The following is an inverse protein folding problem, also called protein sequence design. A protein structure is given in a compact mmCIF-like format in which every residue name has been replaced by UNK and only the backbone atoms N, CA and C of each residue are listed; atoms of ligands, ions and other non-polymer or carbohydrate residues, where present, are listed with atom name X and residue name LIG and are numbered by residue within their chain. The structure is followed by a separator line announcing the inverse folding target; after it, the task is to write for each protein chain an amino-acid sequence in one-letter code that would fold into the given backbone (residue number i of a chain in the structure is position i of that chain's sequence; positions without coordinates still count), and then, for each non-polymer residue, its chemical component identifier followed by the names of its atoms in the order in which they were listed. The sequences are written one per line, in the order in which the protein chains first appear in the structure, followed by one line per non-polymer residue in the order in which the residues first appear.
data_IF_501855601076
#
_entry.id   IF_501855601076
#
_cell.length_a   1.000
_cell.length_b   1.000
_cell.length_c   1.000
_cell.angle_alpha   90.00
_cell.angle_beta   90.00
_cell.angle_gamma   90.00
#
_symmetry.space_group_name_H-M   'P 1'
#
loop_
_entity.id
_entity.type
_entity.pdbx_description
1 polymer ?
#
# COMPACT_ATOMS: atom_id res chain seq x y z
N UNK A 1 -17.64 27.28 -29.44
CA UNK A 1 -16.72 27.89 -29.48
C UNK A 1 -16.63 27.18 -27.67
N UNK A 2 -15.88 26.13 -27.92
CA UNK A 2 -15.01 25.02 -26.79
C UNK A 2 -13.65 26.29 -26.33
N UNK A 3 -13.50 26.81 -25.12
CA UNK A 3 -12.49 27.09 -24.88
C UNK A 3 -11.85 26.12 -24.77
N UNK A 4 -10.77 25.36 -24.62
CA UNK A 4 -9.69 24.63 -24.34
C UNK A 4 -9.49 25.24 -23.03
N UNK A 5 -9.61 24.02 -21.56
CA UNK A 5 -8.52 24.93 -20.18
C UNK A 5 -7.71 25.04 -20.21
N UNK A 6 -7.60 26.28 -20.22
CA UNK A 6 -5.88 27.27 -20.41
C UNK A 6 -5.49 26.39 -18.47
N UNK A 7 -3.98 25.63 -18.40
CA UNK A 7 -3.92 24.62 -17.44
C UNK A 7 -3.23 23.48 -17.79
N UNK A 8 -2.75 23.23 -16.57
CA UNK A 8 -1.61 22.03 -16.91
C UNK A 8 -2.88 20.87 -16.80
N UNK A 9 -2.78 19.57 -17.56
CA UNK A 9 -3.92 18.69 -17.05
C UNK A 9 -3.20 17.93 -16.16
N UNK A 10 -4.43 17.80 -15.30
CA UNK A 10 -4.04 16.54 -14.42
C UNK A 10 -4.01 15.50 -14.59
N UNK A 11 -3.09 14.61 -13.94
CA UNK A 11 -2.65 13.50 -13.82
C UNK A 11 -2.98 12.56 -12.77
N UNK A 12 -3.46 11.47 -13.10
CA UNK A 12 -4.04 10.25 -12.32
C UNK A 12 -3.01 10.40 -10.98
N UNK A 13 -1.94 10.60 -10.65
CA UNK A 13 -1.66 10.87 -9.72
C UNK A 13 -1.64 12.06 -8.85
N UNK A 14 -2.04 13.33 -9.95
CA UNK A 14 -2.39 14.26 -8.95
C UNK A 14 -3.96 13.99 -8.10
N UNK A 15 -4.77 13.54 -8.69
CA UNK A 15 -6.09 12.97 -8.35
C UNK A 15 -5.91 12.18 -7.02
N UNK A 16 -5.20 11.34 -7.50
CA UNK A 16 -4.93 10.53 -6.04
C UNK A 16 -4.39 11.00 -4.72
N UNK A 17 -3.07 12.18 -5.08
CA UNK A 17 -2.64 12.78 -3.90
C UNK A 17 -3.87 13.64 -3.23
N UNK A 18 -4.89 14.28 -4.05
CA UNK A 18 -5.70 15.11 -3.38
C UNK A 18 -7.13 13.76 -2.60
N UNK A 19 -7.27 12.86 -3.35
CA UNK A 19 -8.37 11.85 -2.57
C UNK A 19 -7.23 11.60 -1.31
N UNK A 20 -5.97 11.15 -1.08
CA UNK A 20 -5.79 10.98 0.35
C UNK A 20 -5.41 12.00 1.07
N UNK A 21 -5.60 13.45 0.72
CA UNK A 21 -5.40 14.41 1.08
C UNK A 21 -6.82 14.56 2.10
N UNK A 22 -7.94 14.42 1.12
CA UNK A 22 -9.58 14.06 1.75
C UNK A 22 -9.60 13.38 2.42
N UNK A 23 -9.09 11.70 2.55
CA UNK A 23 -9.34 11.02 3.13
C UNK A 23 -8.56 11.20 4.63
N UNK A 24 -6.97 11.87 4.88
CA UNK A 24 -6.66 12.04 6.00
C UNK A 24 -7.59 13.49 6.51
N UNK A 25 -8.01 13.93 5.70
CA UNK A 25 -9.05 15.22 6.89
C UNK A 25 -10.21 14.44 7.18
N UNK A 26 -11.22 13.47 7.06
CA UNK A 26 -12.05 12.69 7.24
C UNK A 26 -11.41 12.07 8.80
N UNK A 27 -9.94 11.31 8.74
CA UNK A 27 -9.14 10.58 9.63
C UNK A 27 -9.19 11.43 11.00
N UNK A 28 -9.14 12.57 10.75
CA UNK A 28 -8.78 13.80 11.90
C UNK A 28 -10.07 14.78 12.28
N UNK A 29 -11.23 14.30 11.07
CA UNK A 29 -12.00 14.97 11.87
C UNK A 29 -12.08 16.45 11.57
N UNK A 30 -11.72 16.67 10.24
CA UNK A 30 -11.90 17.80 9.75
C UNK A 30 -12.75 18.20 8.86
N UNK A 31 -12.98 16.93 7.80
CA UNK A 31 -14.08 16.98 7.10
C UNK A 31 -15.05 15.97 7.50
N UNK A 32 -16.28 16.43 7.35
CA UNK A 32 -17.13 15.62 7.44
C UNK A 32 -17.43 14.74 6.04
N UNK A 33 -17.92 13.35 6.25
CA UNK A 33 -18.22 11.99 5.32
C UNK A 33 -19.56 12.63 4.06
N UNK A 34 -20.38 13.81 4.21
CA UNK A 34 -21.15 13.99 3.25
C UNK A 34 -20.10 14.92 2.33
N UNK A 35 -19.29 16.14 3.29
CA UNK A 35 -18.21 16.77 2.39
C UNK A 35 -17.10 16.27 2.03
N UNK A 36 -17.04 15.28 2.31
CA UNK A 36 -15.57 14.16 1.47
C UNK A 36 -16.18 13.45 0.20
N UNK A 37 -17.78 13.09 0.27
CA UNK A 37 -18.34 12.25 -1.12
C UNK A 37 -18.01 13.92 -1.92
N UNK A 38 -18.74 14.77 -1.71
CA UNK A 38 -18.65 15.75 -2.52
C UNK A 38 -17.43 16.53 -3.27
N UNK A 39 -16.50 16.19 -2.14
CA UNK A 39 -15.54 17.07 -2.63
C UNK A 39 -14.84 15.72 -3.84
N UNK A 40 -14.87 14.43 -3.39
CA UNK A 40 -14.57 12.99 -4.38
C UNK A 40 -15.21 13.44 -5.74
N UNK A 41 -16.57 14.00 -5.83
CA UNK A 41 -17.02 13.93 -7.25
C UNK A 41 -16.22 15.05 -7.95
N UNK A 42 -16.24 16.06 -7.08
CA UNK A 42 -15.81 17.75 -8.03
C UNK A 42 -14.31 17.52 -8.51
N UNK A 43 -13.43 16.24 -7.68
CA UNK A 43 -12.31 15.85 -7.80
C UNK A 43 -11.94 14.89 -9.29
N UNK A 44 -12.81 13.94 -9.42
CA UNK A 44 -12.93 13.16 -10.67
C UNK A 44 -13.80 13.68 -11.58
N UNK A 45 -14.17 15.17 -11.35
CA UNK A 45 -14.86 16.08 -12.50
C UNK A 45 -13.76 16.71 -12.91
N UNK A 46 -12.73 17.03 -11.95
CA UNK A 46 -11.28 18.06 -12.61
C UNK A 46 -10.60 17.60 -13.91
N UNK A 47 -10.24 18.18 -14.20
CA UNK A 47 -9.75 18.38 -15.56
C UNK A 47 -7.89 18.87 -15.20
N UNK A 48 -7.83 19.73 -14.85
CA UNK A 48 -6.73 20.51 -14.79
C UNK A 48 -6.12 20.53 -13.05
N UNK A 49 -4.76 20.47 -13.24
CA UNK A 49 -4.30 20.61 -11.49
C UNK A 49 -4.81 22.00 -11.10
N UNK A 50 -4.85 23.40 -11.29
CA UNK A 50 -5.73 23.63 -10.55
C UNK A 50 -7.56 23.52 -10.47
N UNK A 51 -7.98 22.87 -11.15
CA UNK A 51 -9.07 22.48 -9.92
C UNK A 51 -8.94 21.14 -9.10
N UNK A 52 -7.98 20.18 -9.52
CA UNK A 52 -7.35 19.45 -8.72
C UNK A 52 -7.64 20.23 -7.53
N UNK A 53 -6.06 21.52 -7.51
CA UNK A 53 -5.89 21.89 -6.28
C UNK A 53 -6.83 23.10 -5.52
N UNK A 54 -7.99 23.68 -6.10
CA UNK A 54 -9.00 24.02 -5.53
C UNK A 54 -9.96 23.03 -4.84
N UNK A 55 -9.94 21.71 -5.30
CA UNK A 55 -10.84 20.64 -3.83
C UNK A 55 -10.05 20.63 -2.84
N UNK A 56 -8.47 21.12 -2.06
CA UNK A 56 -8.04 20.80 -1.39
C UNK A 56 -7.32 22.00 -0.66
N UNK A 57 -7.83 23.25 -1.20
CA UNK A 57 -7.15 24.29 -0.89
C UNK A 57 -7.51 24.88 0.58
N UNK A 58 -8.74 24.42 1.05
CA UNK A 58 -8.61 25.08 2.17
C UNK A 58 -8.43 23.80 3.36
N UNK A 59 -7.39 22.96 2.72
CA UNK A 59 -7.41 21.68 4.00
C UNK A 59 -6.06 22.36 4.47
N UNK A 60 -5.60 22.15 5.55
CA UNK A 60 -4.38 22.71 6.31
C UNK A 60 -2.55 21.77 5.10
N UNK A 61 -2.21 22.49 4.04
CA UNK A 61 -1.09 22.00 3.80
C UNK A 61 -0.40 20.85 4.92
N UNK A 62 -0.41 19.69 4.86
CA UNK A 62 0.40 18.81 5.85
C UNK A 62 2.00 19.34 5.50
N UNK A 63 2.43 19.36 6.82
CA UNK A 63 3.81 19.81 6.87
C UNK A 63 4.55 19.14 6.37
N UNK A 64 5.84 19.30 5.20
CA UNK A 64 6.51 19.34 4.62
C UNK A 64 6.98 18.17 5.27
N UNK A 65 7.18 18.01 6.81
CA UNK A 65 7.70 16.61 7.22
C UNK A 65 6.69 15.79 7.31
N UNK A 66 5.33 15.81 7.69
CA UNK A 66 4.53 14.71 7.35
C UNK A 66 4.75 14.22 5.87
N UNK A 67 4.39 15.14 4.50
CA UNK A 67 4.94 14.76 3.01
C UNK A 67 5.81 14.02 3.18
N UNK A 68 7.18 14.43 3.26
CA UNK A 68 8.72 13.96 2.98
C UNK A 68 8.25 12.42 3.82
N UNK A 69 8.39 12.35 5.24
CA UNK A 69 7.29 10.83 6.13
C UNK A 69 6.01 9.78 5.46
N UNK A 70 5.23 10.67 4.48
CA UNK A 70 4.27 10.07 4.03
C UNK A 70 4.83 9.60 1.79
N UNK A 71 6.00 10.25 1.46
CA UNK A 71 6.71 9.86 0.57
C UNK A 71 7.54 8.66 1.04
N UNK A 72 8.13 8.78 2.16
CA UNK A 72 8.76 7.91 2.87
C UNK A 72 8.55 6.23 2.96
N UNK A 73 7.21 6.40 3.55
CA UNK A 73 6.46 5.86 4.11
C UNK A 73 5.09 4.87 3.64
N UNK A 74 5.24 5.54 2.61
CA UNK A 74 3.72 5.10 1.73
C UNK A 74 3.33 3.97 1.85
N UNK A 75 2.94 3.25 2.14
CA UNK A 75 2.02 1.92 2.97
C UNK A 75 2.15 1.41 1.48
N UNK A 76 3.44 0.45 1.15
CA UNK A 76 3.55 -0.57 0.17
C UNK A 76 1.87 -1.09 -0.67
N UNK A 77 1.03 -0.95 -1.29
CA UNK A 77 -0.19 -1.01 -1.61
C UNK A 77 0.02 -2.07 -2.87
N UNK A 78 -0.10 -3.27 -2.66
CA UNK A 78 -0.08 -3.90 -4.18
C UNK A 78 -1.23 -4.49 -4.38
N UNK A 79 -2.13 -4.57 -5.30
CA UNK A 79 -3.26 -5.29 -5.82
C UNK A 79 -3.32 -5.91 -6.95
N UNK A 80 -3.52 -7.27 -6.98
CA UNK A 80 -3.59 -8.37 -8.05
C UNK A 80 -4.82 -8.74 -8.17
N UNK A 81 -5.10 -8.75 -9.33
CA UNK A 81 -6.76 -9.39 -9.94
C UNK A 81 -6.78 -9.90 -11.43
N UNK A 82 -6.75 -11.29 -10.81
CA UNK A 82 -6.47 -12.19 -12.62
C UNK A 82 -5.30 -11.80 -13.09
N UNK A 83 -4.14 -12.91 -12.86
CA UNK A 83 -2.80 -12.04 -13.82
C UNK A 83 -1.68 -12.63 -12.44
N UNK A 84 -0.75 -12.41 -12.62
CA UNK A 84 1.00 -12.78 -12.12
C UNK A 84 1.53 -11.02 -11.73
N UNK A 85 1.95 -10.78 -10.76
CA UNK A 85 2.92 -9.44 -10.27
C UNK A 85 3.97 -10.44 -9.62
N UNK A 86 5.11 -9.44 -9.91
CA UNK A 86 6.33 -9.66 -8.81
C UNK A 86 7.03 -8.65 -8.60
N UNK A 87 7.98 -8.17 -7.44
CA UNK A 87 8.35 -7.47 -6.68
C UNK A 87 9.83 -8.33 -6.52
N UNK A 88 10.53 -8.10 -7.10
CA UNK A 88 12.00 -8.27 -6.28
C UNK A 88 12.76 -7.11 -7.21
N UNK A 89 14.35 -7.21 -6.06
CA UNK A 89 15.38 -6.22 -6.31
C UNK A 89 15.41 -5.57 -5.18
N UNK A 90 16.42 -4.43 -5.50
CA UNK A 90 16.20 -2.94 -4.26
C UNK A 90 15.14 -2.34 -3.94
N UNK A 91 14.29 -2.15 -3.55
CA UNK A 91 13.66 -1.31 -2.77
C UNK A 91 13.67 -1.06 -1.18
N UNK A 92 13.31 -0.11 -1.02
CA UNK A 92 12.73 0.75 0.40
C UNK A 92 11.07 0.26 0.68
N UNK A 93 10.48 -1.01 1.69
CA UNK A 93 9.57 -1.25 1.85
C UNK A 93 9.83 -0.38 3.39
N UNK A 94 8.36 -0.24 3.51
CA UNK A 94 8.01 0.44 4.21
C UNK A 94 7.22 0.12 5.97
N UNK A 95 6.44 0.56 6.99
CA UNK A 95 6.74 -0.25 8.34
C UNK A 95 4.82 -0.50 8.37
N UNK A 96 4.21 -0.40 6.91
CA UNK A 96 3.32 -0.90 6.99
C UNK A 96 2.81 -1.46 4.99
N UNK A 97 2.46 -2.74 4.83
CA UNK A 97 2.40 -2.94 3.51
C UNK A 97 1.20 -4.39 3.23
N UNK A 98 0.14 -3.73 2.56
CA UNK A 98 -0.86 -4.46 1.83
C UNK A 98 -0.50 -5.11 0.40
N UNK A 99 -0.87 -6.38 0.99
CA UNK A 99 -1.22 -7.19 -0.80
C UNK A 99 -2.34 -7.84 -0.69
N UNK A 100 -2.97 -7.72 -1.48
CA UNK A 100 -4.31 -7.98 -1.77
C UNK A 100 -4.13 -8.89 -3.20
N UNK A 101 -4.96 -10.13 -3.19
CA UNK A 101 -4.40 -10.62 -4.35
C UNK A 101 -5.96 -11.98 -4.35
N UNK A 102 -6.46 -11.87 -6.15
CA UNK A 102 -7.83 -12.40 -6.16
C UNK A 102 -7.12 -13.62 -7.54
N UNK A 103 -7.62 -14.55 -7.60
CA UNK A 103 -7.25 -15.55 -9.26
C UNK A 103 -6.24 -15.04 -9.66
N UNK A 104 -4.92 -15.14 -9.03
CA UNK A 104 -3.76 -14.74 -9.21
C UNK A 104 -2.36 -15.32 -8.54
N UNK A 105 -1.20 -14.53 -9.24
CA UNK A 105 0.06 -15.33 -8.45
C UNK A 105 0.88 -13.70 -8.03
N UNK A 106 1.40 -13.68 -6.70
CA UNK A 106 2.18 -12.25 -6.71
C UNK A 106 3.32 -13.01 -5.87
N UNK A 107 4.77 -12.67 -6.15
CA UNK A 107 6.10 -13.12 -6.00
C UNK A 107 6.44 -12.27 -5.36
N UNK A 108 6.98 -12.00 -4.02
CA UNK A 108 7.34 -10.41 -3.28
C UNK A 108 9.25 -11.15 -2.52
N UNK A 109 9.25 -10.44 -3.37
CA UNK A 109 11.45 -11.23 -2.93
C UNK A 109 12.14 -10.02 -1.97
N UNK A 110 12.14 -10.08 -1.06
CA UNK A 110 12.63 -8.84 -0.14
C UNK A 110 14.59 -9.09 0.33
N UNK A 111 14.66 -10.20 -0.24
CA UNK A 111 16.32 -10.64 0.08
C UNK A 111 17.54 -8.72 -0.53
N UNK A 112 16.70 -8.12 -1.32
CA UNK A 112 17.48 -7.38 -1.49
C UNK A 112 16.88 -6.13 -0.90
N UNK A 113 15.65 -6.07 -0.50
CA UNK A 113 14.78 -5.13 -0.32
C UNK A 113 15.30 -4.23 1.12
N UNK A 114 15.44 -3.04 1.25
CA UNK A 114 15.63 -2.27 2.69
C UNK A 114 14.96 -2.09 3.49
N UNK A 115 15.13 -2.47 4.93
CA UNK A 115 13.94 -1.92 6.12
C UNK A 115 14.08 -0.41 5.96
N UNK A 116 13.03 0.42 6.04
CA UNK A 116 12.94 1.23 6.71
C UNK A 116 12.43 1.92 7.86
N UNK A 117 12.52 0.80 8.61
CA UNK A 117 12.17 0.98 10.05
C UNK A 117 12.45 -1.18 10.26
N UNK A 118 12.75 -1.04 12.09
CA UNK A 118 13.01 -2.19 12.52
C UNK A 118 11.43 -3.25 12.41
N UNK A 119 10.62 -2.89 12.16
CA UNK A 119 9.26 -3.46 12.26
C UNK A 119 8.67 -3.59 11.27
N UNK A 120 8.07 -4.12 10.26
CA UNK A 120 7.58 -4.46 8.76
C UNK A 120 5.95 -5.14 9.25
N UNK A 121 5.06 -4.40 9.34
CA UNK A 121 3.89 -5.18 8.95
C UNK A 121 3.44 -5.47 7.59
N UNK A 122 3.28 -6.72 7.18
CA UNK A 122 2.99 -6.96 5.98
C UNK A 122 1.27 -7.63 5.95
N UNK A 123 0.28 -6.92 5.27
CA UNK A 123 -0.75 -7.54 5.56
C UNK A 123 -1.77 -8.36 4.19
N UNK A 124 -2.03 -9.39 4.93
CA UNK A 124 -2.23 -10.33 3.23
C UNK A 124 -3.70 -10.38 3.25
N UNK A 125 -4.42 -10.17 1.81
CA UNK A 125 -5.70 -10.74 1.56
C UNK A 125 -5.46 -11.49 0.24
N UNK A 126 -5.81 -12.78 0.30
CA UNK A 126 -6.21 -13.13 -0.88
C UNK A 126 -7.10 -14.05 -1.02
N UNK A 127 -7.69 -14.61 -2.21
CA UNK A 127 -8.96 -15.25 -2.44
C UNK A 127 -8.71 -16.09 -4.14
N UNK A 128 -8.35 -17.18 -4.06
CA UNK A 128 -7.78 -18.30 -4.61
C UNK A 128 -7.21 -17.91 -5.81
N UNK A 129 -5.78 -17.32 -4.51
CA UNK A 129 -4.51 -17.00 -5.28
C UNK A 129 -3.38 -17.50 -5.04
N UNK A 130 -2.28 -17.55 -5.85
CA UNK A 130 -0.97 -17.99 -5.36
C UNK A 130 0.18 -16.77 -4.86
N UNK A 131 0.50 -16.72 -3.65
CA UNK A 131 1.04 -15.97 -2.69
C UNK A 131 2.34 -16.58 -2.61
N UNK A 132 3.82 -15.93 -2.98
CA UNK A 132 5.31 -16.85 -2.53
C UNK A 132 5.95 -15.30 -1.95
N UNK A 133 6.23 -15.23 -0.98
CA UNK A 133 7.10 -14.40 -0.08
C UNK A 133 8.58 -15.13 0.39
N UNK A 134 9.77 -14.45 -0.39
CA UNK A 134 10.95 -14.63 0.10
C UNK A 134 11.20 -13.52 1.35
N UNK A 135 12.02 -13.97 2.25
CA UNK A 135 12.23 -13.00 3.44
C UNK A 135 14.08 -13.45 3.35
N UNK A 136 14.72 -12.29 3.70
CA UNK A 136 16.32 -12.72 3.67
C UNK A 136 16.61 -13.29 4.87
N UNK A 137 17.25 -14.65 5.31
CA UNK A 137 17.83 -15.43 6.39
C UNK A 137 17.90 -14.57 7.69
N UNK A 138 18.79 -13.33 7.70
CA UNK A 138 18.66 -12.43 8.56
C UNK A 138 17.47 -11.87 9.43
N UNK A 139 16.07 -11.68 8.64
CA UNK A 139 15.00 -10.73 9.68
C UNK A 139 14.49 -12.17 10.53
N UNK A 140 13.61 -11.64 11.51
CA UNK A 140 12.86 -12.31 11.92
C UNK A 140 11.26 -12.33 11.56
N UNK A 141 11.26 -13.71 11.48
CA UNK A 141 9.74 -13.57 11.07
C UNK A 141 8.23 -14.22 12.34
N UNK A 142 7.13 -13.00 12.01
CA UNK A 142 6.43 -13.76 12.59
C UNK A 142 5.06 -13.68 11.87
N UNK A 143 4.32 -15.43 11.90
CA UNK A 143 3.57 -15.35 10.61
C UNK A 143 2.67 -15.62 11.75
N UNK A 144 0.96 -14.66 11.28
CA UNK A 144 -0.06 -14.34 11.80
C UNK A 144 -1.30 -14.45 10.81
N UNK A 145 -0.87 -14.85 9.24
CA UNK A 145 -2.10 -15.34 8.46
C UNK A 145 -2.60 -16.69 8.24
N UNK A 146 -4.63 -16.33 8.85
CA UNK A 146 -5.17 -17.50 8.74
C UNK A 146 -5.02 -17.75 7.48
N UNK A 147 -4.94 -18.96 6.78
CA UNK A 147 -5.07 -19.96 5.61
C UNK A 147 -6.15 -20.90 5.92
N UNK A 148 -7.67 -20.82 4.90
CA UNK A 148 -8.23 -21.20 4.64
C UNK A 148 -8.51 -22.35 3.21
N UNK A 149 -8.30 -23.21 2.85
CA UNK A 149 -8.65 -24.55 2.09
C UNK A 149 -7.13 -24.52 1.63
N UNK A 150 -5.99 -24.47 1.99
CA UNK A 150 -4.70 -23.75 1.51
C UNK A 150 -3.55 -24.82 1.98
N UNK A 151 -2.76 -25.13 0.72
CA UNK A 151 -1.75 -25.75 1.56
C UNK A 151 -0.76 -24.42 1.97
N UNK A 152 -0.02 -25.21 3.13
CA UNK A 152 0.58 -23.81 3.48
C UNK A 152 2.34 -24.43 3.89
N UNK A 153 3.10 -23.65 3.29
CA UNK A 153 4.83 -23.74 3.69
C UNK A 153 5.15 -22.19 4.61
N UNK A 154 5.05 -22.67 5.61
CA UNK A 154 5.57 -21.56 6.52
C UNK A 154 7.12 -21.16 7.07
N UNK A 155 7.68 -20.45 7.11
CA UNK A 155 8.79 -19.66 8.37
C UNK A 155 8.63 -19.08 9.42
N UNK A 156 8.85 -19.89 10.18
CA UNK A 156 8.83 -19.19 11.62
C UNK A 156 10.24 -18.68 12.52
N UNK A 157 10.14 -17.38 12.65
CA UNK A 157 11.90 -17.41 13.24
C UNK A 157 11.73 -16.34 14.14
N UNK A 158 12.48 -17.24 15.70
CA UNK A 158 12.80 -15.84 16.47
C UNK A 158 14.47 -15.79 16.17
N UNK A 159 14.42 -14.57 16.41
CA UNK A 159 15.99 -13.99 16.09
C UNK A 159 16.20 -13.26 16.92
N UNK A 160 17.55 -12.42 16.94
CA UNK A 160 18.20 -11.34 17.75
C UNK A 160 17.00 -10.33 17.87
N UNK A 161 17.04 -9.50 19.11
CA UNK A 161 15.94 -8.10 18.89
C UNK A 161 16.38 -7.18 18.18
N UNK A 162 17.71 -7.15 17.77
CA UNK A 162 18.24 -6.01 16.67
C UNK A 162 18.08 -6.44 15.10
N UNK A 163 17.44 -7.78 15.10
CA UNK A 163 17.50 -8.06 13.57
C UNK A 163 15.86 -7.59 12.80
N UNK A 164 15.84 -7.09 11.84
CA UNK A 164 14.44 -6.29 11.63
C UNK A 164 12.99 -7.27 11.40
N UNK A 165 12.23 -6.99 12.32
CA UNK A 165 10.55 -7.78 12.18
C UNK A 165 10.16 -7.88 11.11
N UNK A 166 9.93 -8.61 10.49
CA UNK A 166 8.44 -9.00 9.57
C UNK A 166 7.66 -9.42 10.14
N UNK A 167 6.04 -8.77 10.30
CA UNK A 167 5.24 -9.40 10.70
C UNK A 167 4.45 -9.56 9.73
N UNK A 168 3.69 -10.95 9.38
CA UNK A 168 2.93 -10.96 8.35
C UNK A 168 1.41 -11.21 8.97
N UNK A 169 0.24 -10.77 8.50
CA UNK A 169 -0.64 -11.18 9.03
C UNK A 169 -1.86 -11.06 8.04
N UNK A 170 -2.93 -11.50 8.04
CA UNK A 170 -3.87 -11.57 7.07
C UNK A 170 -4.51 -12.73 6.61
N UNK A 171 -5.41 -12.92 5.83
CA UNK A 171 -6.35 -14.09 5.20
C UNK A 171 -6.24 -14.61 3.94
N UNK A 172 -6.19 -15.72 3.72
CA UNK A 172 -5.99 -16.36 2.12
C UNK A 172 -7.07 -17.53 2.40
N UNK A 173 -8.13 -17.25 1.38
CA UNK A 173 -8.82 -18.49 0.96
C UNK A 173 -8.75 -18.91 -0.39
N UNK A 174 -8.36 -20.09 -0.25
CA UNK A 174 -8.10 -20.82 -1.75
C UNK A 174 -6.52 -20.81 -2.25
N UNK A 175 -6.46 -21.10 -3.02
CA UNK A 175 -4.81 -20.88 -3.41
C UNK A 175 -3.73 -21.36 -2.76
N UNK A 176 -2.63 -20.58 -2.66
CA UNK A 176 -1.42 -21.37 -1.82
C UNK A 176 -0.37 -19.92 -0.97
N UNK A 177 -0.05 -20.34 -0.16
CA UNK A 177 0.81 -19.46 0.32
C UNK A 177 2.15 -19.92 0.93
N UNK A 178 3.07 -19.21 0.38
CA UNK A 178 4.26 -19.71 0.58
C UNK A 178 5.40 -18.27 1.78
N UNK A 179 5.68 -19.13 2.36
CA UNK A 179 6.88 -17.97 3.14
C UNK A 179 8.21 -18.53 3.15
N UNK A 180 9.30 -18.66 2.61
CA UNK A 180 10.36 -18.94 2.59
C UNK A 180 11.34 -18.02 3.27
N UNK A 181 12.46 -18.44 3.97
CA UNK A 181 13.24 -17.54 4.25
C UNK A 181 14.93 -18.17 3.91
N UNK A 182 15.20 -17.43 2.78
CA UNK A 182 16.61 -17.54 1.97
C UNK A 182 17.99 -16.90 2.55
#
# INVERSE_FOLDING_TARGET
MTQSPEGILASDADRDEAAGALADAVASGRLSLADHNARLDALFAARTQDQVAAVTADLPALPVRRRALYRAVDPYRCVVIGGSAQRAGRFAIGRFCTLTAAFGSFDLDLRAAAPSQDEITLTVWSVAARIAITVPAHWRVNNQVLVVGNRQAMADRDGSPREPLLRVRGTCIGGSFRLAQE
#
